data_IF_896635480870
#
_entry.id   IF_896635480870
#
_cell.length_a   1.000
_cell.length_b   1.000
_cell.length_c   1.000
_cell.angle_alpha   90.00
_cell.angle_beta   90.00
_cell.angle_gamma   90.00
#
_symmetry.space_group_name_H-M   'P 1'
#
loop_
_entity.id
_entity.type
_entity.pdbx_description
1 polymer ?
#
# COMPACT_ATOMS: atom_id res chain seq x y z
N UNK A 1 -46.18 1.58 -36.95
CA UNK A 1 -47.07 2.96 -37.14
C UNK A 1 -46.87 3.56 -36.17
N UNK A 2 -46.61 5.19 -36.25
CA UNK A 2 -46.31 6.39 -35.84
C UNK A 2 -46.65 6.33 -33.79
N UNK A 3 -46.12 7.16 -33.32
CA UNK A 3 -45.81 8.15 -32.28
C UNK A 3 -44.50 8.54 -31.92
N UNK A 4 -43.95 9.79 -32.86
CA UNK A 4 -43.01 10.84 -32.59
C UNK A 4 -42.95 11.59 -31.57
N UNK A 5 -42.57 11.31 -30.36
CA UNK A 5 -42.90 12.64 -29.55
C UNK A 5 -41.18 13.50 -29.28
N UNK A 6 -40.97 14.22 -29.96
CA UNK A 6 -39.75 15.43 -30.00
C UNK A 6 -39.86 16.37 -29.21
N UNK A 7 -39.29 16.38 -27.45
CA UNK A 7 -39.42 17.70 -26.75
C UNK A 7 -38.33 18.45 -27.36
N UNK A 8 -38.64 19.43 -27.47
CA UNK A 8 -37.97 21.15 -27.78
C UNK A 8 -37.03 21.33 -26.60
N UNK A 9 -35.72 21.67 -27.51
CA UNK A 9 -34.89 22.48 -26.59
C UNK A 9 -35.46 23.79 -25.98
N UNK A 10 -34.70 23.87 -24.81
CA UNK A 10 -34.90 24.98 -23.97
C UNK A 10 -33.27 25.54 -23.50
N UNK A 11 -32.67 25.96 -24.75
CA UNK A 11 -31.32 26.42 -24.46
C UNK A 11 -31.45 27.70 -23.72
N UNK A 12 -31.55 27.65 -22.12
CA UNK A 12 -30.84 29.36 -21.87
C UNK A 12 -29.61 29.24 -20.66
N UNK A 13 -28.85 29.73 -21.49
CA UNK A 13 -27.64 29.98 -20.45
C UNK A 13 -27.81 31.31 -19.51
N UNK A 14 -27.55 30.92 -18.10
CA UNK A 14 -27.19 32.05 -17.39
C UNK A 14 -26.27 31.66 -16.54
N UNK A 15 -24.65 32.09 -17.14
CA UNK A 15 -23.67 31.81 -16.44
C UNK A 15 -23.50 33.02 -15.68
N UNK A 16 -23.46 33.15 -14.66
CA UNK A 16 -22.99 34.10 -13.60
C UNK A 16 -22.26 34.17 -13.23
N UNK A 17 -21.21 34.22 -13.90
CA UNK A 17 -19.46 35.19 -13.40
C UNK A 17 -19.82 35.55 -11.90
N UNK A 18 -19.86 35.66 -10.54
CA UNK A 18 -19.38 35.89 -9.96
C UNK A 18 -17.70 36.41 -9.44
N UNK A 19 -17.64 36.67 -10.73
CA UNK A 19 -15.72 37.30 -10.12
C UNK A 19 -15.77 38.11 -8.30
N UNK A 20 -15.21 36.55 -7.86
CA UNK A 20 -14.66 37.71 -6.60
C UNK A 20 -12.90 37.86 -6.96
N UNK A 21 -13.53 39.01 -7.48
CA UNK A 21 -11.83 39.94 -7.47
C UNK A 21 -10.64 39.71 -5.91
N UNK A 22 -10.11 39.10 -6.85
CA UNK A 22 -8.14 38.86 -6.01
C UNK A 22 -7.93 39.71 -5.14
N UNK A 23 -7.57 39.60 -3.95
CA UNK A 23 -7.17 40.12 -3.17
C UNK A 23 -5.76 39.24 -3.16
N UNK A 24 -4.98 39.89 -3.38
CA UNK A 24 -3.32 39.50 -3.19
C UNK A 24 -3.32 39.65 -1.63
N UNK A 25 -3.27 38.71 -0.87
CA UNK A 25 -2.51 38.84 -0.34
C UNK A 25 -1.11 38.33 0.21
N UNK A 26 -0.26 39.48 -0.12
CA UNK A 26 0.74 39.47 -0.04
C UNK A 26 1.35 38.58 0.85
N UNK A 27 2.87 37.79 0.34
CA UNK A 27 3.35 37.07 1.89
C UNK A 27 4.00 38.23 2.91
N UNK A 28 3.74 38.02 4.36
CA UNK A 28 4.68 39.12 5.24
C UNK A 28 6.01 38.39 5.15
N UNK A 29 6.86 39.69 4.37
CA UNK A 29 8.70 39.77 4.63
C UNK A 29 8.73 39.84 6.15
N UNK A 30 9.08 38.76 6.60
CA UNK A 30 9.75 39.23 8.12
C UNK A 30 11.34 39.26 8.17
N UNK A 31 11.37 40.44 8.41
CA UNK A 31 12.76 40.91 8.47
C UNK A 31 13.69 40.14 8.98
N UNK A 32 14.91 39.72 8.67
CA UNK A 32 16.02 39.47 8.90
C UNK A 32 16.73 40.51 9.45
N UNK A 33 17.38 40.20 10.71
CA UNK A 33 18.35 41.00 11.47
C UNK A 33 19.87 41.08 10.82
N UNK A 34 20.94 41.29 10.66
CA UNK A 34 21.79 41.96 10.06
C UNK A 34 22.88 41.77 11.35
N UNK A 35 23.88 41.22 11.19
CA UNK A 35 25.39 41.21 11.90
C UNK A 35 26.06 41.34 12.97
N UNK A 36 26.37 40.51 13.27
CA UNK A 36 27.58 41.00 14.01
C UNK A 36 28.78 40.14 13.55
N UNK A 37 30.08 41.07 13.30
CA UNK A 37 31.09 41.19 12.72
C UNK A 37 32.47 40.35 13.35
N UNK A 38 33.51 39.64 13.04
CA UNK A 38 34.63 39.51 13.01
C UNK A 38 35.14 39.88 13.76
N UNK A 39 36.18 38.87 14.49
CA UNK A 39 37.42 39.00 14.42
C UNK A 39 38.34 37.93 14.04
N UNK A 40 39.62 37.95 13.39
CA UNK A 40 40.69 36.88 12.76
C UNK A 40 41.74 36.74 14.11
N UNK A 41 42.41 36.19 13.54
CA UNK A 41 43.03 35.03 12.84
C UNK A 41 44.66 34.22 13.75
N UNK A 42 45.01 33.38 13.45
CA UNK A 42 46.31 32.58 13.32
C UNK A 42 46.57 31.20 12.82
N UNK A 43 46.94 30.87 11.60
CA UNK A 43 48.17 30.02 11.65
C UNK A 43 48.29 28.68 11.85
N UNK A 44 47.62 27.60 11.13
CA UNK A 44 48.85 26.28 10.37
C UNK A 44 50.39 26.66 10.27
N UNK A 45 51.17 25.45 10.81
CA UNK A 45 51.93 24.86 9.62
C UNK A 45 51.61 23.75 8.94
N UNK A 46 51.96 23.19 7.75
CA UNK A 46 51.92 22.14 7.04
C UNK A 46 53.13 21.46 7.58
N UNK A 47 53.32 20.03 7.61
CA UNK A 47 54.51 19.14 7.60
C UNK A 47 54.16 18.22 6.35
N UNK A 48 54.98 18.49 5.37
CA UNK A 48 54.63 17.36 3.95
C UNK A 48 56.16 16.71 4.07
N UNK A 49 56.08 15.12 4.10
CA UNK A 49 57.02 14.16 3.84
C UNK A 49 56.42 13.31 3.14
N UNK A 50 56.55 12.93 1.60
CA UNK A 50 56.45 11.81 1.17
C UNK A 50 57.60 10.56 1.33
N UNK A 51 57.80 10.03 0.52
CA UNK A 51 57.08 7.94 0.43
C UNK A 51 58.18 7.27 0.80
N UNK A 52 57.96 5.53 1.30
CA UNK A 52 58.59 4.44 1.35
C UNK A 52 57.56 3.73 0.83
N UNK A 53 57.94 2.80 0.07
CA UNK A 53 58.31 1.72 -0.95
C UNK A 53 57.52 -0.04 -0.21
N UNK A 54 57.25 -0.37 -0.55
CA UNK A 54 57.11 -1.74 -1.10
C UNK A 54 57.47 -2.80 -0.17
N UNK A 55 56.53 -3.47 0.52
CA UNK A 55 56.63 -5.06 0.46
C UNK A 55 54.97 -6.28 0.32
N UNK A 56 54.66 -6.16 -0.83
CA UNK A 56 53.57 -7.13 -0.81
C UNK A 56 53.99 -8.50 -0.10
N UNK A 57 52.77 -8.95 0.37
CA UNK A 57 52.59 -10.76 0.64
C UNK A 57 51.38 -11.03 -0.37
N UNK A 58 51.86 -11.82 -1.32
CA UNK A 58 50.57 -12.44 -1.84
C UNK A 58 50.09 -13.44 -0.84
N UNK A 59 49.11 -13.70 -0.18
CA UNK A 59 48.25 -14.68 -0.18
C UNK A 59 47.17 -14.83 -1.32
N UNK A 60 46.86 -15.95 -1.59
CA UNK A 60 45.65 -16.98 -2.61
C UNK A 60 44.40 -16.59 -1.90
N UNK A 61 43.56 -16.17 -2.44
CA UNK A 61 42.05 -16.46 -1.78
C UNK A 61 41.57 -17.73 -2.54
N UNK A 62 41.93 -18.85 -1.14
CA UNK A 62 41.05 -19.95 -1.86
C UNK A 62 39.46 -19.99 -1.79
N UNK A 63 38.73 -19.58 -2.75
CA UNK A 63 37.35 -19.70 -2.43
C UNK A 63 36.69 -21.08 -2.20
N UNK A 64 36.19 -21.08 -0.83
CA UNK A 64 35.23 -21.86 -0.66
C UNK A 64 33.84 -21.69 -0.70
N UNK A 65 32.86 -22.09 -1.15
CA UNK A 65 31.49 -21.61 -1.20
C UNK A 65 30.66 -22.23 0.35
N UNK A 66 30.68 -20.61 1.09
CA UNK A 66 29.91 -20.40 2.26
C UNK A 66 28.55 -20.97 1.54
N UNK A 67 28.01 -22.18 1.96
CA UNK A 67 26.65 -22.57 1.55
C UNK A 67 25.69 -21.67 2.12
N UNK A 68 24.53 -20.99 1.54
CA UNK A 68 23.73 -20.10 1.89
C UNK A 68 22.79 -20.80 2.53
N UNK A 69 22.38 -20.93 3.76
CA UNK A 69 22.09 -21.45 5.17
C UNK A 69 20.24 -20.53 4.42
N UNK A 70 19.70 -20.71 3.52
CA UNK A 70 18.26 -20.08 3.40
C UNK A 70 17.42 -20.65 5.14
N UNK A 71 17.61 -18.86 5.89
CA UNK A 71 16.77 -19.29 7.03
C UNK A 71 15.04 -19.25 6.66
N UNK A 72 14.77 -20.14 6.08
CA UNK A 72 13.52 -21.12 5.65
C UNK A 72 13.14 -21.77 6.75
N UNK A 73 12.90 -20.15 7.91
CA UNK A 73 11.49 -20.23 8.86
C UNK A 73 10.12 -20.38 8.48
N UNK A 74 10.20 -22.18 7.79
CA UNK A 74 9.09 -22.28 7.39
C UNK A 74 8.15 -22.60 9.12
N UNK A 75 7.46 -21.41 8.56
CA UNK A 75 5.81 -21.07 9.87
C UNK A 75 5.27 -22.16 9.02
N UNK A 76 4.62 -23.04 10.46
CA UNK A 76 3.51 -24.06 10.32
C UNK A 76 2.85 -24.20 9.06
N UNK A 77 2.82 -25.01 7.89
CA UNK A 77 2.12 -25.31 6.38
C UNK A 77 0.88 -25.70 6.84
N UNK A 78 0.13 -25.13 8.03
CA UNK A 78 -1.67 -25.40 7.75
C UNK A 78 -2.48 -23.83 7.84
N UNK A 79 -1.62 -23.10 8.04
CA UNK A 79 -2.16 -21.34 7.88
C UNK A 79 -2.08 -20.73 6.76
N UNK A 80 -2.50 -21.51 5.44
CA UNK A 80 -2.80 -20.30 4.05
C UNK A 80 -3.74 -20.12 3.82
N UNK A 81 -4.13 -19.19 3.77
CA UNK A 81 -5.70 -18.37 3.46
C UNK A 81 -6.54 -19.28 2.29
N UNK A 82 -7.87 -19.17 2.56
CA UNK A 82 -8.91 -20.05 1.80
C UNK A 82 -8.95 -19.19 0.56
N UNK A 83 -8.27 -18.63 0.12
CA UNK A 83 -7.99 -17.84 -1.34
C UNK A 83 -6.77 -17.52 -1.53
N UNK A 84 -6.73 -17.26 -2.57
CA UNK A 84 -5.45 -16.20 -3.17
C UNK A 84 -5.65 -15.10 -4.21
N UNK A 85 -4.69 -14.01 -3.67
CA UNK A 85 -4.48 -12.63 -4.05
C UNK A 85 -3.93 -12.62 -5.00
N UNK A 86 -4.24 -12.05 -6.55
CA UNK A 86 -3.17 -11.81 -7.43
C UNK A 86 -3.18 -10.64 -8.49
N UNK A 87 -2.51 -10.19 -8.73
CA UNK A 87 -2.40 -8.46 -9.70
C UNK A 87 -3.23 -8.74 -10.87
N UNK A 88 -4.41 -8.45 -10.91
CA UNK A 88 -5.60 -8.52 -11.95
C UNK A 88 -4.17 -8.39 -13.60
N UNK A 89 -3.65 -7.87 -13.79
CA UNK A 89 -3.05 -7.84 -15.24
C UNK A 89 -2.34 -9.39 -15.86
N UNK A 90 -2.11 -9.97 -14.63
CA UNK A 90 -1.48 -11.50 -14.62
C UNK A 90 -2.28 -12.26 -14.74
N UNK A 91 -3.40 -12.15 -14.33
CA UNK A 91 -4.85 -13.23 -14.12
C UNK A 91 -6.19 -12.92 -15.10
N UNK A 92 -6.41 -11.78 -15.02
CA UNK A 92 -7.60 -11.15 -15.39
C UNK A 92 -7.92 -11.94 -17.17
N UNK A 93 -6.88 -11.89 -18.03
CA UNK A 93 -7.37 -12.49 -18.92
C UNK A 93 -7.97 -13.96 -19.31
N UNK A 94 -7.70 -14.80 -18.07
CA UNK A 94 -8.36 -16.12 -17.57
C UNK A 94 -9.35 -16.34 -17.40
N UNK A 95 -9.79 -15.04 -16.32
CA UNK A 95 -10.80 -14.95 -15.54
C UNK A 95 -12.03 -14.29 -16.55
N UNK A 96 -13.09 -14.90 -16.57
CA UNK A 96 -14.18 -14.16 -17.87
C UNK A 96 -15.26 -13.76 -17.26
N UNK A 97 -15.58 -13.85 -15.67
CA UNK A 97 -16.80 -13.42 -15.39
C UNK A 97 -16.12 -13.79 -13.48
N UNK A 98 -16.28 -12.23 -13.08
CA UNK A 98 -16.54 -12.05 -11.77
C UNK A 98 -17.24 -10.83 -11.23
N UNK A 99 -16.99 -10.55 -9.85
CA UNK A 99 -17.45 -9.66 -9.05
C UNK A 99 -16.59 -8.39 -9.31
N UNK A 100 -16.87 -7.40 -8.72
CA UNK A 100 -16.08 -5.99 -8.88
C UNK A 100 -16.42 -5.10 -7.77
N UNK A 101 -15.35 -4.45 -7.01
CA UNK A 101 -15.35 -3.34 -6.27
C UNK A 101 -14.75 -2.60 -6.78
N UNK A 102 -15.17 -1.16 -6.15
CA UNK A 102 -14.08 -0.09 -6.30
C UNK A 102 -14.32 0.76 -4.83
N UNK A 103 -13.12 1.15 -4.54
CA UNK A 103 -13.34 2.10 -3.23
C UNK A 103 -13.48 3.21 -3.88
N UNK A 104 -14.65 3.88 -2.89
CA UNK A 104 -14.74 5.32 -2.72
C UNK A 104 -13.05 6.47 -2.77
N UNK A 105 -13.67 7.39 -3.76
CA UNK A 105 -12.21 7.83 -4.43
C UNK A 105 -10.95 6.71 -4.31
N UNK A 106 -10.95 5.79 -4.90
CA UNK A 106 -9.70 5.05 -5.25
C UNK A 106 -9.52 5.99 -6.62
N UNK A 107 -8.23 6.39 -6.43
CA UNK A 107 -8.09 6.79 -8.17
C UNK A 107 -7.28 5.14 -8.17
N UNK A 108 -7.45 4.76 -8.94
CA UNK A 108 -7.56 3.28 -9.18
C UNK A 108 -6.39 3.17 -10.14
N UNK A 109 -4.93 2.93 -8.93
CA UNK A 109 -3.91 2.56 -9.93
C UNK A 109 -3.29 1.14 -9.40
N UNK A 110 -4.16 0.62 -8.78
CA UNK A 110 -4.09 -0.96 -8.16
C UNK A 110 -5.01 -1.88 -8.20
N UNK A 111 -5.21 -2.76 -8.80
CA UNK A 111 -6.18 -3.66 -9.19
C UNK A 111 -5.90 -5.28 -8.94
N UNK A 112 -6.35 -6.04 -7.74
CA UNK A 112 -5.93 -7.00 -6.87
C UNK A 112 -7.12 -7.99 -7.19
N UNK A 113 -7.18 -9.47 -7.84
CA UNK A 113 -8.05 -10.38 -7.90
C UNK A 113 -8.10 -11.26 -6.86
N UNK A 114 -9.11 -11.71 -5.95
CA UNK A 114 -9.63 -12.64 -4.82
C UNK A 114 -9.99 -13.57 -5.24
N UNK A 115 -9.22 -15.07 -5.36
CA UNK A 115 -9.34 -16.13 -5.82
C UNK A 115 -10.08 -17.15 -5.02
N UNK A 116 -11.10 -17.41 -4.52
CA UNK A 116 -11.37 -18.72 -3.79
C UNK A 116 -10.74 -19.58 -4.49
N UNK A 117 -10.84 -20.28 -3.14
CA UNK A 117 -10.23 -21.97 -3.32
C UNK A 117 -11.34 -22.90 -3.07
N UNK A 118 -12.25 -22.21 -2.08
CA UNK A 118 -13.80 -22.82 -1.61
C UNK A 118 -14.81 -21.88 -1.80
N UNK A 119 -15.61 -22.17 -1.15
CA UNK A 119 -16.75 -20.97 -1.15
C UNK A 119 -16.43 -20.41 -0.03
N UNK A 120 -16.25 -19.25 0.17
CA UNK A 120 -15.82 -18.64 1.59
C UNK A 120 -17.47 -17.56 1.95
N UNK A 121 -17.56 -18.02 3.23
CA UNK A 121 -18.73 -17.34 3.75
C UNK A 121 -18.20 -16.00 4.29
N UNK A 122 -19.09 -14.86 4.37
CA UNK A 122 -18.61 -13.52 5.46
C UNK A 122 -17.85 -13.12 4.72
N UNK A 123 -16.91 -13.43 3.57
CA UNK A 123 -16.23 -12.24 2.91
C UNK A 123 -16.00 -10.98 3.09
N UNK A 124 -15.41 -10.17 3.63
CA UNK A 124 -15.72 -8.72 3.23
C UNK A 124 -14.31 -7.84 3.06
N UNK A 125 -14.34 -6.76 2.38
CA UNK A 125 -13.19 -5.78 2.29
C UNK A 125 -13.38 -4.69 3.37
N UNK A 126 -12.25 -4.72 4.24
CA UNK A 126 -12.08 -3.97 5.28
C UNK A 126 -11.46 -2.59 5.06
N UNK A 127 -11.87 -1.43 5.20
CA UNK A 127 -10.94 -0.19 5.39
C UNK A 127 -10.24 -0.52 6.58
N UNK A 128 -8.89 -0.60 6.85
CA UNK A 128 -8.00 -0.99 8.31
C UNK A 128 -7.25 0.52 8.52
N UNK A 129 -6.81 0.90 9.65
CA UNK A 129 -6.18 1.81 10.01
C UNK A 129 -5.63 1.70 11.45
N UNK A 130 -4.20 1.96 11.63
CA UNK A 130 -2.71 1.39 12.66
C UNK A 130 -3.76 2.17 13.79
N UNK A 131 -3.49 1.12 14.81
CA UNK A 131 -4.07 1.64 16.66
C UNK A 131 -2.93 1.64 17.19
N UNK A 132 -2.52 0.16 17.36
CA UNK A 132 -1.13 0.03 18.19
C UNK A 132 -0.70 -1.27 17.68
N UNK A 133 0.32 -1.29 18.58
CA UNK A 133 1.15 -2.34 18.29
C UNK A 133 1.29 -3.33 19.62
N UNK A 134 0.87 -4.30 20.03
CA UNK A 134 0.46 -4.88 21.36
C UNK A 134 2.37 -5.16 21.82
N UNK A 135 2.58 -5.68 22.89
CA UNK A 135 4.09 -6.22 23.04
C UNK A 135 4.59 -7.13 22.93
N UNK A 136 3.71 -8.31 22.21
CA UNK A 136 4.47 -9.08 21.75
C UNK A 136 4.64 -8.80 20.00
N UNK A 137 4.38 -7.59 19.92
CA UNK A 137 4.75 -7.00 18.38
C UNK A 137 3.22 -7.26 17.03
N UNK A 138 2.47 -8.12 17.90
CA UNK A 138 1.25 -8.07 17.16
C UNK A 138 0.53 -6.43 16.59
N UNK A 139 0.38 -6.36 15.44
CA UNK A 139 -0.27 -5.03 15.04
C UNK A 139 -1.71 -5.31 15.21
N UNK A 140 -2.15 -3.84 15.94
CA UNK A 140 -4.10 -3.75 16.21
C UNK A 140 -4.08 -2.70 15.11
N UNK A 141 -5.44 -3.02 14.41
CA UNK A 141 -6.09 -2.43 13.37
C UNK A 141 -7.48 -1.87 13.90
N UNK A 142 -7.85 -0.79 13.62
CA UNK A 142 -9.43 -0.07 13.82
C UNK A 142 -9.60 -0.95 12.39
N UNK A 143 -11.49 -0.98 12.22
CA UNK A 143 -11.76 -1.82 10.72
C UNK A 143 -12.55 -1.31 10.57
N UNK A 144 -13.10 -1.02 9.40
CA UNK A 144 -14.38 -0.31 8.56
C UNK A 144 -14.21 -1.19 7.55
N UNK A 145 -16.00 -2.32 7.58
CA UNK A 145 -16.21 -2.68 6.69
C UNK A 145 -16.82 -1.97 5.48
N UNK A 146 -16.36 -2.20 4.23
CA UNK A 146 -16.39 -1.18 2.67
C UNK A 146 -17.05 -1.89 1.85
N UNK A 147 -16.91 -3.39 2.18
CA UNK A 147 -17.60 -4.17 0.93
C UNK A 147 -18.17 -5.60 1.47
N UNK A 148 -19.08 -6.43 0.88
CA UNK A 148 -19.40 -7.46 1.15
C UNK A 148 -20.09 -7.61 0.36
N UNK A 149 -19.66 -9.05 -1.02
CA UNK A 149 -20.08 -9.80 -1.29
C UNK A 149 -21.18 -10.93 -1.05
N UNK A 150 -22.32 -11.45 -1.35
CA UNK A 150 -23.02 -12.41 -0.75
C UNK A 150 -22.03 -13.73 -0.78
N UNK A 151 -21.13 -14.34 -1.46
CA UNK A 151 -20.33 -15.02 -1.33
C UNK A 151 -19.32 -15.01 -2.02
N UNK A 152 -18.19 -15.38 -1.65
CA UNK A 152 -16.64 -15.53 -2.42
C UNK A 152 -16.38 -16.44 -2.96
N UNK A 153 -16.50 -17.58 -4.34
CA UNK A 153 -16.50 -18.50 -4.81
C UNK A 153 -15.37 -18.68 -5.95
N UNK A 154 -14.87 -19.96 -6.38
CA UNK A 154 -14.08 -20.20 -7.11
C UNK A 154 -14.64 -20.01 -8.33
N UNK A 155 -15.78 -20.14 -8.82
CA UNK A 155 -16.44 -19.71 -10.01
C UNK A 155 -16.32 -18.46 -10.53
N UNK A 156 -16.58 -17.71 -9.24
CA UNK A 156 -16.87 -16.06 -9.50
C UNK A 156 -16.16 -15.14 -8.42
N UNK A 157 -14.29 -15.38 -8.46
CA UNK A 157 -13.40 -14.17 -8.10
C UNK A 157 -13.92 -12.88 -8.17
N UNK A 158 -13.17 -11.82 -7.02
CA UNK A 158 -13.94 -10.51 -6.65
C UNK A 158 -12.41 -9.90 -7.64
N UNK A 159 -12.59 -9.27 -8.53
CA UNK A 159 -11.84 -7.88 -9.16
C UNK A 159 -11.72 -6.61 -7.82
N UNK A 160 -10.92 -6.22 -6.77
CA UNK A 160 -10.87 -5.21 -6.18
C UNK A 160 -10.07 -3.77 -6.89
N UNK A 161 -10.31 -2.68 -7.12
CA UNK A 161 -9.79 -1.27 -7.29
C UNK A 161 -9.65 -0.83 -6.20
N UNK A 162 -7.86 -1.08 -5.57
CA UNK A 162 -7.50 -0.74 -3.81
C UNK A 162 -6.20 0.74 -4.22
N UNK A 163 -6.25 1.73 -3.51
CA UNK A 163 -5.20 2.46 -3.27
C UNK A 163 -4.50 2.18 -2.44
N UNK A 164 -2.96 1.70 -2.55
CA UNK A 164 -2.00 1.69 -1.30
C UNK A 164 -1.29 2.75 -1.06
N UNK A 165 -1.32 2.75 -0.06
CA UNK A 165 -0.47 4.15 0.39
C UNK A 165 0.07 4.60 1.75
N UNK A 166 1.24 4.49 1.45
CA UNK A 166 2.57 4.66 3.02
C UNK A 166 3.30 2.99 3.00
N UNK A 167 3.98 3.25 4.16
CA UNK A 167 4.12 1.49 4.31
C UNK A 167 3.17 0.90 5.17
N UNK A 168 2.12 1.61 6.30
CA UNK A 168 1.27 1.30 6.89
C UNK A 168 -0.10 0.70 6.03
N UNK A 169 -0.35 -0.67 6.08
CA UNK A 169 -1.53 -1.23 5.55
C UNK A 169 -3.20 -0.78 5.98
N UNK A 170 -3.39 -0.52 4.16
CA UNK A 170 -4.94 0.82 4.74
C UNK A 170 -6.01 -0.36 4.20
N UNK A 171 -5.96 -1.41 3.76
CA UNK A 171 -6.95 -2.53 2.56
C UNK A 171 -6.29 -3.88 3.89
N UNK A 172 -7.72 -4.34 4.29
CA UNK A 172 -7.45 -5.25 4.79
C UNK A 172 -8.93 -6.11 4.46
N UNK A 173 -9.47 -7.48 4.64
CA UNK A 173 -10.19 -8.30 4.58
C UNK A 173 -10.52 -9.58 5.78
N UNK A 174 -11.78 -9.72 5.53
CA UNK A 174 -12.20 -10.90 6.98
C UNK A 174 -12.92 -11.83 6.23
N UNK A 175 -12.86 -13.00 6.69
CA UNK A 175 -13.94 -14.47 6.56
C UNK A 175 -13.88 -15.11 7.24
N UNK A 176 -14.98 -15.41 7.76
CA UNK A 176 -15.28 -16.90 8.03
C UNK A 176 -14.79 -18.35 7.72
N UNK A 177 -13.48 -18.63 8.67
CA UNK A 177 -13.42 -20.22 8.03
C UNK A 177 -14.33 -21.66 8.25
N UNK A 178 -13.60 -22.49 8.33
CA UNK A 178 -14.61 -23.96 8.45
C UNK A 178 -14.63 -24.04 10.17
N UNK A 179 -14.08 -23.98 11.43
CA UNK A 179 -14.43 -23.96 12.45
C UNK A 179 -15.27 -22.96 12.66
N UNK A 180 -15.23 -21.61 11.91
CA UNK A 180 -16.39 -20.63 12.69
C UNK A 180 -15.79 -19.57 12.52
N UNK A 181 -14.49 -19.42 12.81
CA UNK A 181 -13.75 -18.17 13.61
C UNK A 181 -13.54 -17.05 12.47
N UNK A 182 -13.53 -15.79 13.00
CA UNK A 182 -13.28 -14.72 11.96
C UNK A 182 -11.67 -14.39 11.64
N UNK A 183 -11.07 -14.80 10.46
CA UNK A 183 -9.62 -14.65 9.79
C UNK A 183 -9.72 -13.22 9.69
N UNK A 184 -8.52 -12.52 9.71
CA UNK A 184 -8.39 -11.43 9.51
C UNK A 184 -6.96 -10.89 8.58
N UNK A 185 -6.85 -10.63 7.60
CA UNK A 185 -5.72 -10.02 6.83
C UNK A 185 -5.49 -8.68 6.59
N UNK A 186 -4.23 -8.59 6.17
CA UNK A 186 -3.84 -7.09 5.96
C UNK A 186 -3.80 -7.60 4.39
N UNK A 187 -3.94 -6.87 3.20
CA UNK A 187 -3.48 -6.76 1.68
C UNK A 187 -2.55 -5.27 1.65
N UNK A 188 -1.24 -5.56 1.29
CA UNK A 188 -0.25 -4.74 0.89
C UNK A 188 0.48 -5.15 -0.27
N UNK A 189 1.46 -4.16 -0.48
CA UNK A 189 2.66 -4.53 -1.55
C UNK A 189 4.15 -4.67 -0.79
N UNK A 190 4.81 -5.20 -1.31
CA UNK A 190 6.11 -5.26 -0.76
C UNK A 190 6.67 -4.44 -1.34
N UNK A 191 7.50 -3.71 -0.46
CA UNK A 191 8.47 -2.52 -1.22
C UNK A 191 9.93 -3.32 -1.50
N UNK A 192 9.89 -4.52 -1.86
CA UNK A 192 11.22 -5.15 -2.33
C UNK A 192 10.76 -5.65 -3.94
N UNK A 193 10.04 -5.99 -4.36
CA UNK A 193 9.96 -6.65 -5.36
C UNK A 193 8.62 -6.09 -5.69
N UNK A 194 7.73 -5.25 -5.09
CA UNK A 194 6.40 -5.09 -5.37
C UNK A 194 5.40 -6.83 -5.79
N UNK A 195 5.21 -7.61 -4.77
CA UNK A 195 4.59 -8.45 -4.42
C UNK A 195 3.42 -7.93 -3.70
N UNK A 196 2.31 -8.76 -3.88
CA UNK A 196 0.92 -8.39 -3.13
C UNK A 196 1.80 -9.99 -2.07
N UNK A 197 1.21 -9.04 -0.43
CA UNK A 197 1.75 -9.54 0.80
C UNK A 197 0.51 -9.61 1.15
N UNK A 198 0.24 -10.28 2.37
CA UNK A 198 -1.34 -10.77 3.02
C UNK A 198 -0.82 -11.49 4.49
N UNK A 199 -1.01 -10.84 5.34
CA UNK A 199 -0.56 -10.65 6.53
C UNK A 199 -1.79 -11.02 7.63
N UNK A 200 -1.76 -11.85 8.58
CA UNK A 200 -3.11 -11.89 9.62
C UNK A 200 -2.35 -10.48 10.75
N UNK A 201 -3.44 -10.28 10.92
CA UNK A 201 -3.80 -9.23 12.16
C UNK A 201 -4.71 -9.15 12.89
N UNK A 202 -4.73 -8.60 14.39
CA UNK A 202 -5.54 -8.11 15.34
C UNK A 202 -6.24 -7.17 15.19
N UNK A 203 -8.07 -7.61 15.22
CA UNK A 203 -8.51 -6.71 14.72
C UNK A 203 -8.69 -5.74 15.99
N UNK A 204 -9.47 -4.45 16.58
CA UNK A 204 -9.49 -3.47 17.49
C UNK A 204 -11.18 -4.70 17.62
N UNK A 205 -11.17 -4.17 19.31
CA UNK A 205 -11.94 -4.62 19.85
C UNK A 205 -13.28 -3.81 20.14
N UNK A 206 -14.48 -3.75 19.09
CA UNK A 206 -15.34 -2.94 19.02
C UNK A 206 -15.90 -2.19 20.71
N UNK A 207 -16.07 -1.38 21.00
CA UNK A 207 -16.82 -0.58 21.63
C UNK A 207 -17.90 -1.05 21.82
#
# INVERSE_FOLDING_TARGET
>A
MKKLTVILLSLTLIITLVGCKSENKEPEVIESPEEVEVVEETKTPEVEVEPEETKTPEVTVEETPEELEEDTNIASSDNQPAFKVEWADDVLSEIPDYNEYTAPDSVPESRVVFIAQKVINDFKILNIEFLEASEDGEIIFNTKEVYKPESLTPDKPLLANFSFFGTIPNNGISYVDEDGNTQYYTINVSGKDGSLVIDEFIPAQGE
#
